data_IF_633909166657
#
_entry.id   IF_633909166657
#
_cell.length_a   1.000
_cell.length_b   1.000
_cell.length_c   1.000
_cell.angle_alpha   90.00
_cell.angle_beta   90.00
_cell.angle_gamma   90.00
#
_symmetry.space_group_name_H-M   'P 1'
#
loop_
_entity.id
_entity.type
_entity.pdbx_description
1 polymer ?
#
# COMPACT_ATOMS: atom_id res chain seq x y z
N UNK A 1 27.65 5.08 -18.35
CA UNK A 1 26.91 4.38 -17.48
C UNK A 1 25.43 5.16 -17.26
N UNK A 2 24.28 4.56 -18.05
CA UNK A 2 23.36 5.28 -17.95
C UNK A 2 22.29 5.17 -16.58
N UNK A 3 22.38 6.30 -16.04
CA UNK A 3 21.52 6.13 -14.61
C UNK A 3 20.35 5.91 -15.55
N UNK A 4 19.67 4.88 -14.79
CA UNK A 4 18.58 4.28 -15.08
C UNK A 4 17.63 4.94 -13.74
N UNK A 5 17.58 6.19 -14.48
CA UNK A 5 16.38 7.11 -13.93
C UNK A 5 15.15 6.24 -13.83
N UNK A 6 14.88 5.94 -12.72
CA UNK A 6 13.01 5.08 -12.29
C UNK A 6 12.25 6.56 -12.11
N UNK A 7 11.66 6.40 -13.37
CA UNK A 7 10.14 7.55 -13.73
C UNK A 7 9.63 7.78 -12.06
N UNK A 8 9.32 8.89 -11.19
CA UNK A 8 8.67 9.50 -10.32
C UNK A 8 7.37 9.24 -10.61
N UNK A 9 6.73 8.58 -9.86
CA UNK A 9 5.22 8.38 -9.65
C UNK A 9 4.69 9.48 -9.57
N UNK A 10 3.77 9.77 -10.66
CA UNK A 10 2.93 11.06 -10.92
C UNK A 10 1.69 10.91 -9.81
N UNK A 11 1.40 12.02 -9.90
CA UNK A 11 0.65 12.43 -8.44
C UNK A 11 -1.03 11.97 -9.00
N UNK A 12 -1.26 11.28 -8.09
CA UNK A 12 -3.04 10.44 -7.68
C UNK A 12 -3.85 11.65 -9.28
N UNK A 13 -4.56 11.30 -9.84
CA UNK A 13 -5.77 12.08 -10.45
C UNK A 13 -6.93 11.85 -9.41
N UNK A 14 -7.35 13.26 -8.99
CA UNK A 14 -8.04 13.67 -7.75
C UNK A 14 -9.49 13.47 -8.21
N UNK A 15 -9.75 13.82 -9.34
CA UNK A 15 -10.93 14.25 -9.93
C UNK A 15 -11.45 12.81 -10.19
N UNK A 16 -10.96 11.75 -10.80
CA UNK A 16 -11.06 10.28 -11.05
C UNK A 16 -11.37 9.32 -10.04
N UNK A 17 -10.90 10.00 -8.58
CA UNK A 17 -10.68 9.03 -7.81
C UNK A 17 -11.71 9.76 -6.60
N UNK A 18 -12.61 10.52 -7.32
CA UNK A 18 -13.55 11.38 -6.50
C UNK A 18 -14.73 10.61 -7.21
N UNK A 19 -14.35 10.60 -8.58
CA UNK A 19 -15.79 9.67 -9.10
C UNK A 19 -15.92 8.65 -8.78
N UNK A 20 -15.23 7.54 -8.66
CA UNK A 20 -14.91 6.31 -8.14
C UNK A 20 -15.05 6.20 -6.53
N UNK A 21 -14.49 7.04 -5.91
CA UNK A 21 -15.34 6.91 -4.55
C UNK A 21 -16.34 7.39 -4.67
N UNK A 22 -17.40 8.33 -5.27
CA UNK A 22 -18.93 7.98 -5.28
C UNK A 22 -20.03 6.78 -5.73
N UNK A 23 -18.97 6.43 -6.72
CA UNK A 23 -19.72 5.25 -7.67
C UNK A 23 -19.77 4.29 -6.33
N UNK A 24 -18.69 3.74 -5.47
CA UNK A 24 -18.65 3.02 -4.64
C UNK A 24 -19.60 3.15 -3.44
N UNK A 25 -19.80 4.16 -2.94
CA UNK A 25 -20.67 5.18 -2.16
C UNK A 25 -22.46 4.43 -2.33
N UNK A 26 -22.56 5.20 -3.74
CA UNK A 26 -23.98 4.73 -4.39
C UNK A 26 -24.25 3.56 -4.47
N UNK A 27 -23.27 2.34 -4.63
CA UNK A 27 -23.09 1.31 -5.07
C UNK A 27 -23.40 0.44 -3.69
N UNK A 28 -22.94 1.02 -2.65
CA UNK A 28 -23.05 0.35 -1.44
C UNK A 28 -23.67 0.83 -0.30
N UNK A 29 -24.41 1.84 -0.85
CA UNK A 29 -25.68 2.39 0.03
C UNK A 29 -25.54 3.09 0.88
N UNK A 30 -23.96 3.65 1.25
CA UNK A 30 -23.66 4.69 1.98
C UNK A 30 -24.05 5.96 1.87
N UNK A 31 -23.97 7.18 2.95
CA UNK A 31 -24.75 7.78 2.74
C UNK A 31 -23.42 8.86 2.79
N UNK A 32 -23.73 10.01 2.54
CA UNK A 32 -22.11 10.92 1.96
C UNK A 32 -22.17 11.20 3.92
N UNK A 33 -22.61 11.37 4.40
CA UNK A 33 -22.58 11.91 6.10
C UNK A 33 -22.08 10.59 6.51
N UNK A 34 -22.15 9.86 6.40
CA UNK A 34 -21.84 7.84 7.21
C UNK A 34 -20.27 7.70 6.16
N UNK A 35 -19.74 8.26 5.35
CA UNK A 35 -18.50 8.55 4.19
C UNK A 35 -17.32 8.02 5.26
N UNK A 36 -16.76 6.66 5.18
CA UNK A 36 -15.56 5.99 5.53
C UNK A 36 -14.78 7.08 5.31
N UNK A 37 -13.45 7.04 6.18
CA UNK A 37 -11.93 7.57 5.71
C UNK A 37 -11.55 7.20 5.15
N UNK A 38 -11.08 7.56 3.64
CA UNK A 38 -10.55 7.17 2.98
C UNK A 38 -9.05 8.00 2.20
N UNK A 39 -8.44 7.19 1.48
CA UNK A 39 -7.11 8.25 0.42
C UNK A 39 -7.07 7.46 -0.69
N UNK A 40 -6.32 7.92 -1.72
CA UNK A 40 -5.94 7.79 -2.90
C UNK A 40 -4.69 7.61 -3.08
N UNK A 41 -4.03 6.12 -3.41
CA UNK A 41 -2.55 6.34 -3.83
C UNK A 41 -1.67 5.15 -4.86
N UNK A 42 -0.90 5.31 -5.45
CA UNK A 42 -0.63 4.17 -5.68
C UNK A 42 0.96 3.39 -5.40
N UNK A 43 0.67 2.21 -4.83
CA UNK A 43 1.86 1.16 -4.54
C UNK A 43 3.20 1.42 -5.13
N UNK A 44 3.89 1.74 -3.70
CA UNK A 44 5.54 1.69 -4.82
C UNK A 44 5.52 2.78 -4.50
N UNK A 45 7.51 3.07 -5.53
CA UNK A 45 7.80 4.01 -5.73
C UNK A 45 8.28 4.95 -6.96
N UNK A 46 7.60 3.46 -7.85
CA UNK A 46 7.34 4.06 -9.34
C UNK A 46 6.49 3.53 -10.11
N UNK A 47 6.14 3.78 -11.33
CA UNK A 47 5.14 3.82 -12.59
C UNK A 47 5.27 2.25 -12.63
N UNK A 48 6.35 1.06 -12.48
CA UNK A 48 6.17 0.01 -13.22
C UNK A 48 5.84 -0.73 -12.44
N UNK A 49 6.31 -0.46 -10.54
CA UNK A 49 5.53 -1.22 -9.19
C UNK A 49 4.61 -0.78 -9.21
N UNK A 50 3.70 0.29 -9.39
CA UNK A 50 2.90 0.63 -9.05
C UNK A 50 1.82 -0.25 -10.17
N UNK A 51 2.31 -0.37 -11.19
CA UNK A 51 1.25 -1.54 -11.87
C UNK A 51 1.17 -2.72 -11.82
N UNK A 52 2.69 -3.47 -11.57
CA UNK A 52 3.04 -4.47 -11.14
C UNK A 52 2.09 -4.86 -9.77
N UNK A 53 2.55 -4.15 -8.60
CA UNK A 53 1.71 -4.50 -7.19
C UNK A 53 -0.07 -4.05 -7.56
N UNK A 54 -0.77 -3.67 -8.49
CA UNK A 54 -2.15 -3.41 -8.42
C UNK A 54 -2.55 -4.72 -9.65
N UNK A 55 -1.39 -5.33 -10.32
CA UNK A 55 -2.09 -6.80 -10.89
C UNK A 55 -2.08 -7.54 -9.59
N UNK A 56 -1.21 -7.63 -8.99
CA UNK A 56 -1.11 -8.56 -7.68
C UNK A 56 -1.90 -8.51 -6.99
N UNK A 57 -3.13 -7.48 -7.02
CA UNK A 57 -4.27 -7.16 -5.88
C UNK A 57 -5.16 -7.57 -6.87
N UNK A 58 -5.49 -7.37 -8.32
CA UNK A 58 -6.58 -7.76 -9.29
C UNK A 58 -6.80 -9.03 -9.47
N UNK A 59 -5.21 -9.19 -9.71
CA UNK A 59 -5.43 -10.62 -10.47
C UNK A 59 -4.50 -11.85 -9.57
N UNK A 60 -3.93 -11.72 -9.16
CA UNK A 60 -2.84 -12.67 -7.50
C UNK A 60 -3.97 -12.71 -6.44
N UNK A 61 -2.84 -13.02 -5.23
CA UNK A 61 -3.48 -13.50 -4.25
C UNK A 61 -3.23 -12.15 -3.07
N UNK A 62 -2.59 -10.80 -3.52
CA UNK A 62 -2.45 -10.13 -2.89
C UNK A 62 -3.49 -9.10 -1.85
N UNK A 63 -3.50 -9.29 -0.30
CA UNK A 63 -4.53 -9.20 0.53
C UNK A 63 -3.96 -8.37 1.64
N UNK A 64 -2.35 -8.53 1.72
CA UNK A 64 -1.93 -7.82 2.67
C UNK A 64 -0.86 -6.56 2.07
N UNK A 65 -0.82 -5.63 2.88
CA UNK A 65 0.55 -4.71 2.35
C UNK A 65 1.12 -4.06 3.75
N UNK A 66 2.10 -3.66 3.45
CA UNK A 66 3.36 -3.07 4.74
C UNK A 66 3.63 -1.68 4.72
N UNK A 67 3.82 -0.48 5.50
CA UNK A 67 4.34 0.19 5.16
C UNK A 67 5.75 0.55 7.05
N UNK A 68 6.36 1.61 6.83
CA UNK A 68 6.64 1.90 8.10
C UNK A 68 6.09 2.94 9.36
N UNK A 69 6.24 2.73 10.21
CA UNK A 69 5.46 3.98 10.81
C UNK A 69 6.04 4.99 11.13
N UNK A 70 7.46 5.12 10.67
CA UNK A 70 8.08 6.59 10.57
C UNK A 70 8.14 7.37 9.16
N UNK A 71 7.18 7.06 8.20
CA UNK A 71 6.52 7.29 7.09
C UNK A 71 5.38 8.68 7.28
N UNK A 72 4.45 7.85 8.13
CA UNK A 72 3.43 8.60 8.62
C UNK A 72 3.75 9.75 9.46
N UNK A 73 4.82 9.81 10.30
CA UNK A 73 5.27 10.72 11.02
C UNK A 73 6.22 12.19 10.33
N UNK A 74 6.94 11.76 9.16
CA UNK A 74 7.84 12.15 8.27
C UNK A 74 6.98 13.02 7.07
N UNK A 75 5.27 12.54 6.84
CA UNK A 75 4.77 12.87 5.89
C UNK A 75 3.41 13.76 6.29
N UNK A 76 3.49 13.83 8.07
CA UNK A 76 2.50 14.23 8.86
C UNK A 76 1.50 13.64 8.41
N UNK A 77 1.06 12.50 8.13
CA UNK A 77 0.16 11.64 7.82
C UNK A 77 -0.62 10.66 9.10
N UNK A 78 -2.03 10.40 8.67
CA UNK A 78 -2.44 9.17 10.09
C UNK A 78 -2.00 8.10 9.47
N UNK A 79 -1.96 7.15 10.74
CA UNK A 79 -1.88 5.42 10.81
C UNK A 79 -2.98 5.04 10.28
N UNK A 80 -3.06 4.10 9.46
CA UNK A 80 -4.53 3.30 8.92
C UNK A 80 -5.05 3.13 9.97
N UNK A 81 -6.45 2.50 10.33
CA UNK A 81 -7.00 1.73 10.97
C UNK A 81 -8.24 0.63 10.53
N UNK A 82 -9.04 0.15 10.94
CA UNK A 82 -9.83 -0.91 10.75
C UNK A 82 -11.07 -0.28 9.93
N UNK A 83 -11.41 -0.40 8.71
CA UNK A 83 -12.67 0.33 8.67
C UNK A 83 -12.14 1.26 7.14
N UNK A 84 -11.04 1.93 6.94
CA UNK A 84 -10.18 3.04 6.46
C UNK A 84 -10.30 2.53 5.18
N UNK A 85 -10.56 2.95 3.81
CA UNK A 85 -10.57 2.49 2.55
C UNK A 85 -9.36 3.28 1.71
N UNK A 86 -9.11 2.19 0.96
CA UNK A 86 -8.05 3.36 -0.30
C UNK A 86 -8.49 2.79 -1.49
N UNK A 87 -8.56 3.80 -2.25
CA UNK A 87 -8.29 3.86 -3.83
C UNK A 87 -7.09 4.00 -4.70
N UNK A 88 -6.64 2.16 -4.91
CA UNK A 88 -5.64 1.92 -5.60
C UNK A 88 -5.49 2.54 -6.50
N UNK A 89 -4.69 3.46 -7.09
CA UNK A 89 -4.11 4.29 -8.58
C UNK A 89 -2.87 3.07 -9.47
N UNK A 90 -3.16 3.27 -10.52
CA UNK A 90 -1.97 2.24 -11.44
C UNK A 90 -0.89 3.55 -11.26
N UNK A 91 -0.03 3.26 -12.46
CA UNK A 91 1.49 4.00 -12.20
C UNK A 91 0.98 5.33 -12.93
N UNK A 92 0.34 5.78 -13.51
CA UNK A 92 -0.30 6.54 -14.25
C UNK A 92 -1.53 7.63 -13.06
N UNK A 93 -1.38 7.24 -11.94
CA UNK A 93 -2.37 7.82 -10.96
C UNK A 93 -3.64 7.79 -11.08
N UNK A 94 -4.12 6.81 -12.49
CA UNK A 94 -5.56 6.52 -12.55
C UNK A 94 -6.22 5.43 -11.55
N UNK A 95 -7.62 5.83 -10.82
CA UNK A 95 -8.05 5.08 -9.91
C UNK A 95 -8.61 3.60 -10.45
N UNK A 96 -8.05 2.33 -9.88
CA UNK A 96 -8.68 1.45 -10.39
C UNK A 96 -9.24 -0.34 -9.70
N UNK A 97 -9.24 0.22 -8.50
CA UNK A 97 -10.11 -0.35 -7.82
C UNK A 97 -9.96 0.34 -5.78
N UNK A 98 -10.44 -0.11 -5.32
CA UNK A 98 -11.04 0.27 -3.61
C UNK A 98 -11.16 -1.07 -2.62
N UNK A 99 -9.84 -1.14 -1.81
CA UNK A 99 -9.77 -2.14 -0.76
C UNK A 99 -10.57 -1.28 0.50
N UNK A 100 -10.82 -1.94 1.55
CA UNK A 100 -11.43 -1.93 3.04
C UNK A 100 -10.42 -2.20 3.75
N UNK A 101 -9.28 -1.59 4.85
CA UNK A 101 -8.57 -2.49 6.03
C UNK A 101 -9.15 -3.54 6.84
N UNK A 102 -8.75 -3.98 7.06
CA UNK A 102 -9.47 -5.57 8.34
C UNK A 102 -8.83 -5.68 9.43
N UNK A 103 -7.70 -5.06 9.11
CA UNK A 103 -6.67 -5.50 10.33
C UNK A 103 -5.78 -4.38 10.31
N UNK A 104 -4.81 -4.10 11.24
CA UNK A 104 -4.06 -2.92 11.86
C UNK A 104 -2.64 -4.05 12.55
N UNK A 105 -1.94 -4.25 12.28
CA UNK A 105 -0.76 -4.63 13.47
C UNK A 105 0.54 -3.57 13.12
N UNK A 106 1.20 -3.94 14.16
CA UNK A 106 3.28 -3.51 14.42
C UNK A 106 3.65 -4.52 14.51
N UNK A 107 4.87 -4.82 13.65
CA UNK A 107 5.78 -5.54 14.23
C UNK A 107 6.99 -5.31 13.59
N UNK A 108 8.26 -5.91 13.76
CA UNK A 108 9.59 -5.69 13.54
C UNK A 108 9.63 -6.16 12.24
N UNK A 109 9.97 -5.87 11.39
CA UNK A 109 10.95 -6.33 9.98
C UNK A 109 10.97 -8.32 10.46
N UNK A 110 12.03 -8.44 11.29
CA UNK A 110 12.06 -10.00 11.54
C UNK A 110 11.03 -10.46 12.11
N UNK A 111 9.94 -10.70 12.76
CA UNK A 111 8.69 -10.61 13.58
C UNK A 111 7.49 -11.02 12.01
N UNK A 112 8.10 -10.47 10.92
CA UNK A 112 7.50 -10.94 9.61
C UNK A 112 7.09 -12.55 9.33
N UNK A 113 6.19 -13.11 9.33
CA UNK A 113 6.12 -14.10 9.55
C UNK A 113 5.73 -14.43 7.87
N UNK A 114 5.63 -15.96 7.55
CA UNK A 114 5.51 -16.73 6.20
C UNK A 114 3.91 -16.70 5.33
N UNK A 115 2.82 -16.32 6.52
CA UNK A 115 1.42 -16.44 6.16
C UNK A 115 1.27 -14.62 5.67
N UNK A 116 1.74 -13.74 6.38
CA UNK A 116 1.83 -12.24 5.97
C UNK A 116 2.58 -12.03 4.70
N UNK A 117 3.61 -12.74 4.91
CA UNK A 117 4.64 -12.53 3.44
C UNK A 117 3.77 -13.28 2.13
N UNK A 118 3.14 -13.74 2.09
CA UNK A 118 2.56 -15.12 1.27
C UNK A 118 0.99 -14.38 0.91
N UNK A 119 0.36 -13.54 2.29
CA UNK A 119 -0.60 -12.80 2.07
C UNK A 119 -0.01 -11.24 0.99
N UNK A 120 0.75 -11.09 1.02
CA UNK A 120 1.61 -9.67 0.27
C UNK A 120 1.48 -10.43 -1.26
N UNK A 121 1.74 -11.28 -1.15
CA UNK A 121 1.12 -12.08 -2.85
C UNK A 121 2.10 -11.99 -3.61
N UNK A 122 3.54 -11.05 -3.14
CA UNK A 122 4.31 -10.61 -4.65
C UNK A 122 5.55 -12.05 -4.71
N UNK A 123 5.30 -11.68 -6.06
CA UNK A 123 7.35 -12.93 -6.31
C UNK A 123 6.44 -14.49 -6.15
N UNK A 124 7.04 -15.06 -5.41
CA UNK A 124 7.23 -16.59 -5.22
C UNK A 124 6.22 -16.35 -3.68
N UNK A 125 5.78 -15.61 -3.30
CA UNK A 125 4.96 -15.75 -2.06
C UNK A 125 5.76 -16.36 -0.89
N UNK A 126 7.44 -16.49 -1.17
CA UNK A 126 7.80 -16.73 0.29
C UNK A 126 8.51 -15.73 1.06
N UNK A 127 8.43 -15.97 2.71
CA UNK A 127 8.93 -14.90 3.38
C UNK A 127 10.67 -14.43 2.59
N UNK A 128 11.32 -15.12 2.10
CA UNK A 128 12.57 -14.68 2.20
C UNK A 128 12.65 -14.17 0.67
N UNK A 129 11.66 -13.78 -0.57
CA UNK A 129 11.77 -12.79 -1.33
C UNK A 129 11.33 -11.65 -0.43
N UNK A 130 10.09 -11.50 0.27
CA UNK A 130 9.85 -10.49 0.73
C UNK A 130 10.68 -9.82 1.52
N UNK A 131 11.69 -10.73 2.16
CA UNK A 131 12.57 -10.01 3.40
C UNK A 131 13.75 -9.44 2.24
N UNK A 132 13.88 -9.79 1.17
CA UNK A 132 14.74 -9.08 -0.02
C UNK A 132 14.24 -8.35 -0.92
N UNK A 133 12.80 -8.10 -1.14
CA UNK A 133 12.54 -7.15 -2.11
C UNK A 133 12.05 -5.48 -1.16
N UNK A 134 11.59 -6.21 0.16
CA UNK A 134 11.34 -5.00 1.28
C UNK A 134 12.55 -4.42 1.72
N UNK A 135 13.70 -5.09 2.07
CA UNK A 135 14.89 -4.52 2.42
C UNK A 135 15.22 -3.31 1.34
N UNK A 136 15.30 -3.68 0.14
CA UNK A 136 15.48 -3.16 -0.93
C UNK A 136 14.92 -1.71 -1.24
N UNK A 137 13.07 -2.01 -1.33
CA UNK A 137 12.48 -1.13 -1.09
C UNK A 137 12.37 0.21 -0.08
N UNK A 138 12.61 -0.50 0.77
CA UNK A 138 12.82 0.66 2.45
C UNK A 138 14.31 1.37 2.01
N UNK A 139 15.10 0.71 1.95
CA UNK A 139 16.86 1.60 1.70
C UNK A 139 16.16 1.92 0.56
N UNK A 140 15.72 2.15 -0.50
CA UNK A 140 15.79 2.72 -1.26
C UNK A 140 15.19 4.30 -1.05
N UNK A 141 13.72 4.08 -1.03
CA UNK A 141 12.32 5.36 -0.15
C UNK A 141 13.26 5.92 1.13
N UNK A 142 13.86 5.41 1.65
CA UNK A 142 14.15 5.98 3.12
C UNK A 142 15.36 6.99 2.51
N UNK A 143 16.51 6.47 2.01
CA UNK A 143 17.06 7.50 1.25
C UNK A 143 17.18 8.64 0.47
N UNK A 144 15.87 8.66 -0.48
CA UNK A 144 15.22 9.47 -0.90
C UNK A 144 14.78 10.57 -0.58
N UNK A 145 14.39 10.33 1.22
CA UNK A 145 14.07 11.48 2.46
C UNK A 145 15.06 11.59 2.66
N UNK A 146 16.76 11.13 2.72
CA UNK A 146 17.78 11.23 3.51
C UNK A 146 17.63 10.68 4.62
N UNK A 147 17.12 9.64 4.92
CA UNK A 147 17.51 8.82 5.60
C UNK A 147 18.24 7.34 5.43
N UNK A 148 19.37 7.13 6.03
CA UNK A 148 20.14 5.63 6.17
C UNK A 148 19.26 4.79 6.97
N UNK A 149 18.24 3.86 6.51
CA UNK A 149 17.40 3.18 6.85
C UNK A 149 18.34 1.48 6.75
N UNK A 150 17.82 1.33 7.94
CA UNK A 150 17.67 -0.80 8.20
C UNK A 150 16.83 -1.16 8.39
N UNK A 151 16.57 -2.77 8.57
CA UNK A 151 15.69 -3.37 9.30
C UNK A 151 15.96 -2.93 10.40
N UNK A 152 16.82 -3.01 11.38
CA UNK A 152 17.16 -3.04 13.05
C UNK A 152 15.90 -1.67 13.38
N UNK A 153 15.87 -0.31 12.40
CA UNK A 153 15.45 0.71 13.03
C UNK A 153 13.68 0.05 13.55
N UNK A 154 13.45 -1.26 12.62
CA UNK A 154 11.77 -1.62 12.77
C UNK A 154 12.08 -2.44 14.24
N UNK A 155 12.89 -2.31 15.31
CA UNK A 155 12.93 -3.02 16.50
C UNK A 155 12.54 -1.26 17.34
N UNK A 156 12.68 -0.39 17.38
CA UNK A 156 12.49 0.66 18.01
C UNK A 156 11.31 1.37 18.31
N UNK A 157 11.09 2.26 19.53
CA UNK A 157 9.27 2.77 19.13
C UNK A 157 9.62 3.78 17.99
N UNK A 158 8.60 3.71 17.24
CA UNK A 158 7.86 4.16 16.36
C UNK A 158 8.36 4.03 14.83
N UNK A 159 9.38 3.13 14.80
CA UNK A 159 10.29 2.81 13.50
C UNK A 159 9.60 1.25 13.16
N UNK A 160 8.69 0.80 13.95
CA UNK A 160 7.58 -0.61 13.59
C UNK A 160 7.04 -0.55 12.16
N UNK A 161 6.94 -1.23 11.63
CA UNK A 161 6.31 -2.22 10.42
C UNK A 161 4.82 -1.67 10.69
N UNK A 162 3.95 -1.13 9.87
CA UNK A 162 2.14 -1.28 10.27
C UNK A 162 2.00 -2.20 8.79
N UNK A 163 1.49 -3.31 9.43
CA UNK A 163 0.87 -4.45 8.34
C UNK A 163 -0.68 -4.16 8.13
N UNK A 164 -1.03 -4.08 7.26
CA UNK A 164 -2.06 -4.04 6.84
C UNK A 164 -2.87 -5.36 6.47
N UNK A 165 -4.11 -5.97 6.80
CA UNK A 165 -5.20 -7.06 6.04
C UNK A 165 -6.12 -6.46 5.27
N UNK A 166 -6.56 -6.62 4.05
CA UNK A 166 -7.70 -6.37 3.64
C UNK A 166 -8.49 -7.07 2.69
N UNK A 167 -9.87 -6.59 2.24
CA UNK A 167 -10.25 -6.98 1.16
C UNK A 167 -10.63 -6.29 0.27
N UNK A 168 -10.84 -6.24 -0.79
CA UNK A 168 -11.27 -5.77 -2.27
C UNK A 168 -13.25 -5.12 -2.56
N UNK A 169 -12.98 -4.06 -2.52
CA UNK A 169 -14.53 -3.47 -2.09
C UNK A 169 -15.16 -3.48 -3.42
N UNK A 170 -14.13 -2.44 -4.52
CA UNK A 170 -14.54 -2.36 -5.59
C UNK A 170 -13.41 -2.28 -7.03
N UNK A 171 -13.68 -2.95 -7.99
CA UNK A 171 -15.35 -2.69 -8.45
C UNK A 171 -15.79 -4.37 -8.17
N UNK A 172 -17.24 -4.62 -8.53
CA UNK A 172 -17.88 -5.68 -7.83
C UNK A 172 -17.13 -7.19 -8.67
N UNK A 173 -16.32 -6.49 -9.62
CA UNK A 173 -15.90 -8.01 -10.97
C UNK A 173 -14.66 -8.33 -9.76
N UNK A 174 -14.35 -7.96 -9.00
CA UNK A 174 -12.56 -8.32 -7.59
C UNK A 174 -13.21 -8.17 -6.32
N UNK A 175 -14.11 -7.60 -6.16
CA UNK A 175 -14.94 -7.05 -4.58
C UNK A 175 -14.82 -8.98 -3.97
N UNK A 176 -14.13 -8.99 -2.71
CA UNK A 176 -13.86 -10.41 -1.98
C UNK A 176 -15.43 -10.83 -1.08
#
# INVERSE_FOLDING_TARGET
>A
MTENSVAELPPVNAEASQEMWAEYLASAGIATDQEPFHVAESFGDNPALADELLHEMLHGTKRATSSLASDYAFYNERVPRVGDHCIVCDGKGQPRMIFRVLSVERSSFFDVDADFAAAEGEGDQSLEHWRREHDKFWRRTQKSIGIDWTPEETTKPGGELIKERFEICWPPSFAD
#
